data_IF_941605446166
#
_entry.id   IF_941605446166
#
_cell.length_a   1.000
_cell.length_b   1.000
_cell.length_c   1.000
_cell.angle_alpha   90.00
_cell.angle_beta   90.00
_cell.angle_gamma   90.00
#
_symmetry.space_group_name_H-M   'P 1'
#
loop_
_entity.id
_entity.type
_entity.pdbx_description
1 polymer ?
#
# COMPACT_ATOMS: atom_id res chain seq x y z
N UNK A 1 -2.24 11.37 -27.85
CA UNK A 1 -2.84 10.58 -27.31
C UNK A 1 -2.87 10.28 -26.01
N UNK A 2 -3.97 10.78 -25.63
CA UNK A 2 -3.85 10.76 -23.82
C UNK A 2 -3.51 9.65 -23.01
N UNK A 3 -3.28 9.65 -22.14
CA UNK A 3 -2.42 8.46 -20.97
C UNK A 3 -4.15 7.74 -20.66
N UNK A 4 -3.62 6.34 -21.06
CA UNK A 4 -4.50 5.45 -20.17
C UNK A 4 -4.26 4.55 -19.29
N UNK A 5 -4.49 4.40 -17.94
CA UNK A 5 -4.18 3.99 -16.92
C UNK A 5 -5.29 2.54 -16.29
N UNK A 6 -4.65 1.63 -16.57
CA UNK A 6 -5.59 0.88 -15.44
C UNK A 6 -5.66 0.79 -14.20
N UNK A 7 -4.74 1.05 -13.14
CA UNK A 7 -5.12 1.94 -11.94
C UNK A 7 -4.44 3.35 -11.77
N UNK A 8 -5.05 4.23 -11.53
CA UNK A 8 -4.50 5.52 -11.26
C UNK A 8 -4.83 6.37 -10.10
N UNK A 9 -4.47 5.67 -8.78
CA UNK A 9 -5.20 6.03 -7.43
C UNK A 9 -4.06 6.86 -6.25
N UNK A 10 -4.56 7.80 -6.07
CA UNK A 10 -4.16 8.18 -4.58
C UNK A 10 -5.39 8.20 -3.40
N UNK A 11 -4.66 7.75 -2.37
CA UNK A 11 -5.56 7.55 -0.84
C UNK A 11 -4.52 8.09 0.34
N UNK A 12 -4.73 8.86 0.98
CA UNK A 12 -4.26 9.11 2.51
C UNK A 12 -4.77 8.15 3.20
N UNK A 13 -3.82 7.67 4.21
CA UNK A 13 -3.27 7.08 4.96
C UNK A 13 -4.09 6.60 6.54
N UNK A 14 -3.79 8.19 6.28
CA UNK A 14 -4.79 8.22 8.00
C UNK A 14 -5.95 8.92 7.91
N UNK A 15 -6.99 8.45 9.36
CA UNK A 15 -8.63 8.42 9.67
C UNK A 15 -8.83 9.81 9.23
N UNK A 16 -8.04 10.99 9.67
CA UNK A 16 -8.02 12.20 9.18
C UNK A 16 -7.15 12.46 7.79
N UNK A 17 -7.76 12.98 6.57
CA UNK A 17 -6.86 12.91 5.71
C UNK A 17 -5.82 14.35 6.01
N UNK A 18 -4.74 14.42 5.74
CA UNK A 18 -4.01 14.75 5.56
C UNK A 18 -2.64 14.86 4.85
N UNK A 19 -1.75 15.59 3.98
CA UNK A 19 -0.56 15.64 3.36
C UNK A 19 0.31 14.59 3.67
N UNK A 20 0.26 14.35 4.95
CA UNK A 20 1.95 13.11 5.26
C UNK A 20 1.79 12.28 5.27
N UNK A 21 0.34 11.94 5.11
CA UNK A 21 0.72 9.70 4.82
C UNK A 21 -0.46 9.52 3.70
N UNK A 22 0.12 8.92 2.85
CA UNK A 22 -0.84 8.84 1.43
C UNK A 22 0.05 7.84 0.66
N UNK A 23 -0.76 7.27 -0.58
CA UNK A 23 -0.57 6.03 -1.34
C UNK A 23 -0.68 6.63 -2.70
N UNK A 24 0.12 6.25 -3.55
CA UNK A 24 0.22 6.88 -4.40
C UNK A 24 0.20 5.66 -5.47
N UNK A 25 -0.87 5.16 -6.45
CA UNK A 25 -0.60 3.83 -7.47
C UNK A 25 -1.03 3.90 -9.01
N UNK A 26 0.04 4.13 -9.42
CA UNK A 26 -0.93 4.03 -11.07
C UNK A 26 0.32 2.99 -12.19
N UNK A 27 -0.18 2.28 -13.14
CA UNK A 27 0.20 1.17 -14.03
C UNK A 27 -0.99 2.10 -14.90
N UNK A 28 0.06 2.01 -16.58
CA UNK A 28 -0.34 3.10 -17.62
C UNK A 28 -0.52 1.97 -18.47
N UNK A 29 -1.35 1.90 -19.31
CA UNK A 29 -2.32 1.17 -19.99
C UNK A 29 -1.11 1.48 -21.52
N UNK A 30 -0.58 0.64 -21.89
CA UNK A 30 0.00 0.98 -23.02
C UNK A 30 -0.12 0.26 -24.13
N UNK A 31 -1.49 0.13 -24.30
CA UNK A 31 -1.80 -1.02 -26.01
C UNK A 31 -2.40 0.23 -26.45
N UNK A 32 -2.37 1.27 -26.66
CA UNK A 32 -2.32 2.58 -27.57
C UNK A 32 -1.79 2.45 -28.35
N UNK A 33 -0.20 2.40 -27.75
CA UNK A 33 0.88 2.32 -28.06
C UNK A 33 1.75 1.50 -29.25
N UNK A 34 1.94 1.87 -30.67
CA UNK A 34 2.43 0.67 -31.09
C UNK A 34 4.09 -0.11 -30.58
N UNK A 35 3.83 -1.39 -30.89
CA UNK A 35 4.91 -1.89 -30.33
C UNK A 35 6.66 -1.60 -30.91
N UNK A 36 6.38 -0.69 -32.29
CA UNK A 36 7.80 -0.01 -32.76
C UNK A 36 7.81 1.23 -32.43
N UNK A 37 7.29 1.79 -31.36
CA UNK A 37 7.42 3.11 -30.78
C UNK A 37 8.91 3.10 -29.78
N UNK A 38 9.89 3.69 -30.20
CA UNK A 38 10.89 3.29 -29.43
C UNK A 38 10.39 4.40 -28.35
N UNK A 39 9.88 5.48 -28.14
CA UNK A 39 9.54 6.39 -27.19
C UNK A 39 8.25 5.51 -25.82
N UNK A 40 7.71 4.57 -26.15
CA UNK A 40 7.26 3.86 -24.97
C UNK A 40 7.12 2.57 -24.78
N UNK A 41 8.89 2.34 -24.24
CA UNK A 41 9.30 1.17 -24.12
C UNK A 41 8.21 0.46 -23.45
N UNK A 42 8.37 -1.10 -23.81
CA UNK A 42 7.27 -1.91 -22.73
C UNK A 42 6.87 -1.77 -21.39
N UNK A 43 5.69 -1.69 -20.79
CA UNK A 43 5.69 -1.63 -19.98
C UNK A 43 5.41 -0.37 -19.00
N UNK A 44 5.97 0.80 -20.07
CA UNK A 44 5.04 2.40 -20.37
C UNK A 44 5.30 2.60 -18.42
N UNK A 45 4.66 3.76 -17.42
CA UNK A 45 4.95 4.31 -16.43
C UNK A 45 4.14 3.24 -15.60
N UNK A 46 4.84 2.99 -14.60
CA UNK A 46 4.33 2.03 -13.67
C UNK A 46 4.77 2.63 -12.32
N UNK A 47 4.30 3.07 -10.82
CA UNK A 47 4.79 3.71 -10.25
C UNK A 47 3.82 2.77 -8.87
N UNK A 48 4.05 2.70 -7.61
CA UNK A 48 4.15 2.42 -6.36
C UNK A 48 4.66 3.33 -5.14
N UNK A 49 4.50 4.81 -4.57
CA UNK A 49 5.13 5.63 -4.00
C UNK A 49 4.11 5.24 -2.66
N UNK A 50 4.87 4.90 -1.47
CA UNK A 50 3.81 5.64 0.06
C UNK A 50 4.87 6.46 0.78
N UNK A 51 3.90 6.97 1.43
CA UNK A 51 4.52 8.28 2.40
C UNK A 51 4.10 8.27 3.28
N UNK A 52 4.96 8.46 4.39
CA UNK A 52 4.43 8.90 5.71
C UNK A 52 5.39 9.77 6.35
N UNK A 53 4.58 10.88 6.83
CA UNK A 53 5.41 12.01 7.42
C UNK A 53 5.91 12.55 6.65
N UNK A 54 7.53 12.66 6.98
CA UNK A 54 8.85 12.90 6.36
C UNK A 54 9.24 11.98 5.44
N UNK A 55 9.37 10.68 5.35
CA UNK A 55 9.48 9.58 4.61
C UNK A 55 8.80 9.41 3.54
N UNK A 56 8.97 8.51 2.15
CA UNK A 56 8.72 8.49 1.32
C UNK A 56 9.17 6.94 0.88
N UNK A 57 8.85 6.37 0.13
CA UNK A 57 9.26 5.21 -0.89
C UNK A 57 8.44 4.67 -2.17
N UNK A 58 9.26 4.77 -2.99
CA UNK A 58 9.01 4.51 -4.56
C UNK A 58 9.38 3.30 -4.91
N UNK A 59 8.56 2.33 -4.96
CA UNK A 59 8.43 0.80 -5.07
C UNK A 59 8.90 0.61 -6.73
N UNK A 60 9.73 0.27 -7.16
CA UNK A 60 10.21 -0.33 -8.38
C UNK A 60 9.96 -1.52 -9.50
N UNK A 61 8.89 -1.43 -10.27
CA UNK A 61 8.21 -2.50 -11.04
C UNK A 61 8.53 -2.35 -12.56
N UNK A 62 9.30 -3.31 -12.82
CA UNK A 62 9.63 -3.09 -14.35
C UNK A 62 8.91 -4.48 -15.00
N UNK A 63 8.51 -4.27 -16.36
CA UNK A 63 7.73 -5.08 -16.88
C UNK A 63 8.15 -5.09 -18.13
N UNK A 64 9.46 -4.41 -18.67
CA UNK A 64 10.27 -4.51 -19.91
C UNK A 64 10.42 -5.69 -20.17
N UNK A 65 10.29 -6.92 -19.48
CA UNK A 65 10.62 -8.63 -20.10
C UNK A 65 10.05 -9.01 -19.66
N UNK A 66 9.87 -10.66 -20.31
CA UNK A 66 8.94 -11.54 -19.46
C UNK A 66 9.37 -12.16 -18.20
N UNK A 67 10.83 -11.81 -17.96
CA UNK A 67 11.51 -12.09 -16.45
C UNK A 67 10.96 -10.73 -15.81
N UNK A 68 11.73 -10.20 -16.26
CA UNK A 68 10.66 -8.48 -15.61
C UNK A 68 9.49 -8.82 -14.79
N UNK A 69 8.77 -8.92 -16.04
CA UNK A 69 7.48 -9.06 -15.55
C UNK A 69 6.88 -10.16 -14.51
N UNK A 70 7.29 -11.23 -14.34
CA UNK A 70 7.30 -12.33 -13.87
C UNK A 70 7.71 -11.81 -12.19
N UNK A 71 9.20 -10.80 -12.08
CA UNK A 71 9.76 -10.64 -10.91
C UNK A 71 8.86 -9.87 -10.37
N UNK A 72 8.17 -8.77 -11.17
CA UNK A 72 6.87 -7.88 -10.92
C UNK A 72 5.93 -8.12 -10.17
N UNK A 73 5.28 -8.93 -10.63
CA UNK A 73 3.91 -9.53 -9.81
C UNK A 73 4.30 -10.39 -8.74
N UNK A 74 5.73 -11.23 -8.35
CA UNK A 74 6.14 -11.81 -7.71
C UNK A 74 6.41 -10.63 -6.25
N UNK A 75 6.87 -9.68 -6.49
CA UNK A 75 7.04 -8.63 -5.79
C UNK A 75 5.72 -7.61 -5.05
N UNK A 76 4.63 -8.08 -6.08
CA UNK A 76 3.87 -7.15 -5.74
C UNK A 76 2.53 -8.14 -4.94
N UNK A 77 3.08 -9.27 -5.47
CA UNK A 77 2.65 -10.29 -4.80
C UNK A 77 2.97 -10.81 -3.06
N UNK A 78 4.00 -11.33 -3.30
CA UNK A 78 4.49 -10.82 -1.50
C UNK A 78 4.33 -9.95 -0.80
N UNK A 79 4.48 -8.58 -1.31
CA UNK A 79 3.82 -7.26 -0.80
C UNK A 79 2.64 -7.43 -0.03
N UNK A 80 1.26 -8.05 -1.09
CA UNK A 80 0.44 -7.86 -0.71
C UNK A 80 -0.33 -8.84 0.52
N UNK A 81 0.51 -9.75 0.76
CA UNK A 81 0.66 -11.33 1.38
C UNK A 81 0.83 -10.43 2.28
N UNK A 82 2.00 -10.25 2.80
CA UNK A 82 2.95 -9.49 4.16
C UNK A 82 2.13 -8.63 4.48
N UNK A 83 1.49 -7.19 3.71
CA UNK A 83 0.78 -6.50 4.25
C UNK A 83 -0.88 -6.61 4.60
N UNK A 84 -1.13 -7.88 4.69
CA UNK A 84 -2.38 -8.60 4.93
C UNK A 84 -2.20 -9.35 6.41
N UNK A 85 -0.92 -9.86 6.32
CA UNK A 85 -0.86 -10.51 8.07
C UNK A 85 -0.25 -9.47 8.80
N UNK A 86 0.33 -8.56 8.21
CA UNK A 86 0.96 -7.03 9.54
C UNK A 86 -0.59 -6.67 9.66
N UNK A 87 -1.41 -6.51 9.01
CA UNK A 87 -3.14 -5.49 9.40
C UNK A 87 -3.74 -7.01 10.60
N UNK A 88 -3.58 -8.29 9.51
CA UNK A 88 -4.33 -9.34 10.92
C UNK A 88 -3.64 -9.11 12.03
N UNK A 89 -1.94 -8.48 12.30
CA UNK A 89 -1.26 -8.90 13.78
C UNK A 89 -1.59 -7.56 14.33
N UNK A 90 -2.24 -6.43 13.68
CA UNK A 90 -2.41 -5.18 14.46
C UNK A 90 -4.15 -5.23 14.79
N UNK A 91 -4.80 -6.42 13.87
CA UNK A 91 -6.16 -6.35 14.46
C UNK A 91 -6.00 -6.79 15.88
N UNK A 92 -5.21 -8.16 16.22
CA UNK A 92 -4.84 -8.73 17.02
C UNK A 92 -4.64 -8.04 18.38
N UNK A 93 -3.66 -7.34 18.22
CA UNK A 93 -2.99 -6.46 19.36
C UNK A 93 -3.97 -5.30 19.59
N UNK A 94 -4.60 -4.73 18.74
CA UNK A 94 -5.49 -3.63 19.54
C UNK A 94 -6.72 -4.51 20.05
N UNK A 95 -7.14 -5.74 19.74
CA UNK A 95 -8.01 -6.55 20.85
C UNK A 95 -7.29 -7.04 22.13
N UNK A 96 -6.27 -7.44 21.91
CA UNK A 96 -5.39 -7.32 23.22
C UNK A 96 -5.04 -6.38 24.38
N UNK A 97 -5.23 -5.23 23.41
CA UNK A 97 -4.90 -4.07 24.47
C UNK A 97 -6.39 -3.59 24.83
N UNK A 98 -7.22 -3.97 24.06
CA UNK A 98 -8.92 -3.39 24.60
C UNK A 98 -9.21 -4.19 25.54
N UNK A 99 -8.69 -5.53 25.59
CA UNK A 99 -9.14 -6.53 26.47
C UNK A 99 -8.24 -5.94 28.01
N UNK A 100 -7.30 -6.05 27.91
CA UNK A 100 -5.83 -6.03 29.65
C UNK A 100 -6.60 -4.14 29.65
N UNK A 101 -7.23 -3.58 28.88
CA UNK A 101 -7.60 -1.80 29.43
C UNK A 101 -8.69 -1.99 30.10
N UNK A 102 -9.31 -2.83 29.69
CA UNK A 102 -10.89 -3.65 30.60
C UNK A 102 -10.47 -3.76 31.48
N UNK A 103 -10.09 -5.13 31.29
CA UNK A 103 -9.56 -5.32 33.05
C UNK A 103 -8.95 -4.91 34.02
N UNK A 104 -7.85 -4.07 33.18
CA UNK A 104 -7.39 -2.64 34.31
C UNK A 104 -8.38 -1.68 34.84
N UNK A 105 -9.03 -1.59 34.40
CA UNK A 105 -10.29 -0.51 34.80
C UNK A 105 -11.20 -1.32 35.71
N UNK A 106 -11.94 -2.73 35.35
CA UNK A 106 -12.54 -3.20 35.46
C UNK A 106 -12.02 -3.40 37.28
N UNK A 107 -10.60 -3.93 37.25
CA UNK A 107 -9.63 -3.43 38.58
C UNK A 107 -9.98 -2.01 39.62
N UNK A 108 -9.52 -1.02 38.62
CA UNK A 108 -9.52 0.19 39.78
C UNK A 108 -11.14 0.35 39.81
N UNK A 109 -12.18 0.03 38.95
CA UNK A 109 -13.40 0.20 39.59
C UNK A 109 -13.66 -0.37 41.29
N UNK A 110 -13.34 -1.91 40.93
CA UNK A 110 -13.44 -2.63 42.18
C UNK A 110 -12.74 -2.15 43.52
N UNK A 111 -11.64 -1.76 43.15
CA UNK A 111 -11.10 -0.81 44.24
C UNK A 111 -11.35 0.48 44.75
N UNK A 112 -11.95 1.05 44.03
CA UNK A 112 -12.99 2.26 43.64
C UNK A 112 -14.00 2.22 45.13
N UNK A 113 -14.41 1.15 45.19
CA UNK A 113 -15.56 0.17 45.90
C UNK A 113 -15.42 0.47 47.53
N UNK A 114 -13.69 0.13 47.84
CA UNK A 114 -13.38 -0.21 49.10
C UNK A 114 -12.79 1.47 49.85
#
# INVERSE_FOLDING_TARGET
MSKKFHVNERAFLNLQSNLRAYIIAYVEDTSPYPACCDEYREGGQISLRIADCYNEIDLYFDLSSARERENSLYKINTLAKTLARFREAIDTEIKSIEERTAALQHLRAAAAVH
#
